data_IF_209405347984
#
_entry.id   IF_209405347984
#
_cell.length_a   1.000
_cell.length_b   1.000
_cell.length_c   1.000
_cell.angle_alpha   90.00
_cell.angle_beta   90.00
_cell.angle_gamma   90.00
#
_symmetry.space_group_name_H-M   'P 1'
#
loop_
_entity.id
_entity.type
_entity.pdbx_description
1 polymer ?
#
# COMPACT_ATOMS: atom_id res chain seq x y z
N UNK A 1 -13.39 -12.90 -9.26
CA UNK A 1 -12.61 -13.03 -7.96
C UNK A 1 -10.76 -13.17 -7.96
N UNK A 2 -10.28 -14.34 -8.65
CA UNK A 2 -8.99 -14.33 -8.77
C UNK A 2 -8.15 -13.18 -9.46
N UNK A 3 -8.41 -12.58 -11.07
CA UNK A 3 -8.48 -11.74 -11.54
C UNK A 3 -8.32 -10.15 -10.47
N UNK A 4 -9.39 -10.45 -9.53
CA UNK A 4 -9.13 -9.10 -9.20
C UNK A 4 -8.31 -8.88 -8.04
N UNK A 5 -7.84 -9.92 -7.26
CA UNK A 5 -6.74 -10.20 -6.42
C UNK A 5 -5.39 -10.16 -7.32
N UNK A 6 -5.39 -10.65 -7.89
CA UNK A 6 -4.46 -10.28 -8.45
C UNK A 6 -3.99 -8.89 -9.50
N UNK A 7 -4.88 -8.13 -9.67
CA UNK A 7 -4.74 -6.94 -9.78
C UNK A 7 -4.29 -5.88 -8.52
N UNK A 8 -4.99 -6.02 -7.38
CA UNK A 8 -4.65 -5.43 -6.27
C UNK A 8 -3.45 -6.03 -5.64
N UNK A 9 -2.88 -7.12 -6.00
CA UNK A 9 -1.66 -7.01 -5.52
C UNK A 9 -0.61 -7.09 -5.78
N UNK A 10 -0.56 -6.60 -7.65
CA UNK A 10 0.55 -5.89 -8.12
C UNK A 10 0.11 -4.27 -8.11
N UNK A 11 -1.06 -3.67 -8.08
CA UNK A 11 -0.72 -2.06 -7.44
C UNK A 11 -0.45 -1.74 -5.80
N UNK A 12 -0.33 -3.24 -4.90
CA UNK A 12 0.08 -3.00 -3.64
C UNK A 12 1.71 -3.19 -3.56
N UNK A 13 2.45 -4.16 -4.76
CA UNK A 13 3.99 -4.10 -5.03
C UNK A 13 4.44 -2.31 -5.63
N UNK A 14 3.48 -2.08 -6.72
CA UNK A 14 4.13 -1.05 -7.14
C UNK A 14 3.94 0.18 -5.90
N UNK A 15 3.02 0.64 -5.42
CA UNK A 15 2.66 1.65 -3.81
C UNK A 15 4.01 1.93 -3.15
N UNK A 16 3.67 0.11 -2.49
CA UNK A 16 5.01 -0.26 -1.11
C UNK A 16 6.55 0.15 -1.57
N UNK A 17 6.37 -0.63 -3.35
CA UNK A 17 7.82 -0.61 -3.58
C UNK A 17 8.08 0.98 -3.87
N UNK A 18 7.14 1.59 -4.21
CA UNK A 18 7.58 3.19 -4.68
C UNK A 18 8.21 3.72 -3.03
N UNK A 19 7.39 3.59 -2.33
CA UNK A 19 7.21 4.16 -0.80
C UNK A 19 8.32 3.72 -0.41
N UNK A 20 8.82 2.45 -0.21
CA UNK A 20 10.58 1.59 0.32
C UNK A 20 11.38 2.26 -0.21
N UNK A 21 11.18 2.94 -2.05
CA UNK A 21 12.41 3.79 -2.34
C UNK A 21 12.05 5.27 -1.53
N UNK A 22 11.31 5.67 -1.66
CA UNK A 22 11.23 6.94 -1.07
C UNK A 22 12.22 7.20 0.56
N UNK A 23 11.47 6.12 1.31
CA UNK A 23 12.06 5.98 2.57
C UNK A 23 13.71 5.58 2.52
N UNK A 24 13.95 4.81 2.09
CA UNK A 24 15.36 4.90 1.34
C UNK A 24 16.32 5.87 1.11
N UNK A 25 16.02 6.47 0.26
CA UNK A 25 16.45 7.76 -0.65
C UNK A 25 16.18 8.72 1.12
N UNK A 26 15.33 9.14 1.35
CA UNK A 26 15.06 10.00 3.25
C UNK A 26 15.78 9.91 4.26
N UNK A 27 15.85 8.24 4.03
CA UNK A 27 17.04 7.09 5.23
C UNK A 27 18.42 7.79 5.50
N UNK A 28 18.60 7.64 3.65
CA UNK A 28 20.18 7.78 3.58
C UNK A 28 20.76 9.51 3.49
N UNK A 29 19.24 10.25 3.69
CA UNK A 29 19.87 11.76 4.02
C UNK A 29 19.89 12.17 5.33
N UNK A 30 19.31 11.03 6.92
CA UNK A 30 19.53 11.21 7.71
C UNK A 30 20.80 11.12 8.66
N UNK A 31 21.02 12.24 9.81
CA UNK A 31 22.34 12.19 10.92
C UNK A 31 23.12 10.49 10.58
N UNK A 32 22.26 9.83 10.86
CA UNK A 32 22.45 8.78 11.47
C UNK A 32 21.37 7.53 10.64
N UNK A 33 21.66 6.94 9.60
CA UNK A 33 20.90 6.67 8.52
C UNK A 33 20.38 5.20 8.92
N UNK A 34 21.80 4.76 9.53
CA UNK A 34 20.98 2.75 9.87
C UNK A 34 20.34 2.86 11.04
N UNK A 35 20.44 3.55 12.22
CA UNK A 35 19.69 4.07 13.28
C UNK A 35 18.43 4.68 13.17
N UNK A 36 18.14 5.22 12.13
CA UNK A 36 17.07 6.64 11.80
C UNK A 36 15.83 4.99 11.79
N UNK A 37 14.30 5.92 12.04
CA UNK A 37 13.04 5.00 12.06
C UNK A 37 12.95 5.07 10.52
N UNK A 38 13.37 5.57 9.47
CA UNK A 38 13.40 5.41 8.24
C UNK A 38 13.68 4.83 7.26
N UNK A 39 14.80 4.06 8.04
CA UNK A 39 15.71 2.92 7.59
C UNK A 39 15.07 1.94 8.03
N UNK A 40 14.91 1.88 9.05
CA UNK A 40 14.03 0.11 9.62
C UNK A 40 12.74 0.35 8.89
N UNK A 41 11.71 1.31 8.63
CA UNK A 41 10.71 1.42 7.92
C UNK A 41 10.87 0.68 6.30
N UNK A 42 12.43 1.42 5.91
CA UNK A 42 12.71 0.96 4.05
C UNK A 42 12.73 -0.51 4.26
N UNK A 43 13.90 -1.31 5.45
CA UNK A 43 14.07 -2.50 5.43
C UNK A 43 12.71 -3.34 5.73
N UNK A 44 11.44 -3.19 6.57
CA UNK A 44 10.50 -4.02 6.68
C UNK A 44 9.47 -3.54 5.84
N UNK A 45 9.34 -2.28 5.08
CA UNK A 45 8.51 -2.44 3.64
C UNK A 45 9.07 -2.79 2.20
N UNK A 46 10.58 -2.97 2.57
CA UNK A 46 11.24 -3.77 1.59
C UNK A 46 11.08 -5.52 1.43
N UNK A 47 11.19 -6.03 2.36
CA UNK A 47 10.66 -7.34 2.80
C UNK A 47 8.99 -7.54 2.60
N UNK A 48 8.55 -6.59 2.77
CA UNK A 48 6.48 -6.85 2.64
C UNK A 48 6.36 -6.64 1.05
N UNK A 49 7.34 -5.27 -0.05
CA UNK A 49 7.27 -5.49 -1.16
C UNK A 49 8.07 -6.62 -1.87
N UNK A 50 8.47 -7.15 -1.50
CA UNK A 50 9.21 -8.54 -2.01
C UNK A 50 8.37 -9.74 -1.64
N UNK A 51 7.77 -9.84 -0.43
CA UNK A 51 6.82 -10.88 -0.38
C UNK A 51 5.28 -11.12 -1.35
N UNK A 52 5.25 -9.57 -1.44
CA UNK A 52 3.78 -9.09 -2.44
C UNK A 52 4.72 -9.58 -3.95
N UNK A 53 5.55 -9.12 -4.14
CA UNK A 53 5.94 -9.50 -5.03
C UNK A 53 5.71 -11.26 -5.33
N UNK A 54 6.47 -11.88 -4.91
CA UNK A 54 6.57 -13.32 -4.75
C UNK A 54 4.88 -14.10 -4.94
N UNK A 55 3.74 -13.31 -4.07
CA UNK A 55 2.55 -13.48 -4.01
C UNK A 55 1.81 -13.01 -5.28
N UNK A 56 2.98 -11.68 -6.05
CA UNK A 56 2.55 -11.33 -7.71
C UNK A 56 2.80 -12.76 -8.60
N UNK A 57 3.96 -13.33 -8.16
CA UNK A 57 4.25 -14.46 -9.52
C UNK A 57 3.91 -15.43 -9.21
N UNK A 58 3.57 -15.84 -8.58
CA UNK A 58 2.55 -17.17 -8.06
C UNK A 58 0.86 -16.60 -8.72
N UNK A 59 0.40 -15.69 -8.50
CA UNK A 59 -0.70 -15.12 -8.76
C UNK A 59 -0.89 -15.21 -10.51
N UNK A 60 0.04 -14.61 -11.05
CA UNK A 60 0.28 -14.16 -12.89
C UNK A 60 0.61 -16.24 -13.19
N UNK A 61 1.07 -17.15 -12.44
CA UNK A 61 1.05 -18.23 -12.62
C UNK A 61 -0.26 -18.48 -13.26
N UNK A 62 -1.37 -18.79 -12.06
CA UNK A 62 -2.71 -18.70 -12.12
C UNK A 62 -3.74 -18.12 -12.96
N UNK A 63 -3.16 -16.51 -12.95
CA UNK A 63 -4.20 -15.52 -13.58
C UNK A 63 -3.45 -14.65 -14.34
N UNK A 64 -3.41 -14.73 -16.03
CA UNK A 64 -2.63 -13.78 -16.58
C UNK A 64 -3.19 -12.19 -16.83
N UNK A 65 -1.93 -11.04 -17.09
CA UNK A 65 -2.28 -9.90 -16.70
C UNK A 65 -2.76 -10.01 -17.94
N UNK A 66 -3.96 -8.78 -17.52
CA UNK A 66 -5.09 -7.65 -18.54
C UNK A 66 -3.97 -7.28 -19.40
N UNK A 67 -4.33 -7.58 -20.37
CA UNK A 67 -4.06 -7.23 -21.85
C UNK A 67 -3.46 -5.53 -22.16
N UNK A 68 -3.14 -5.20 -22.58
CA UNK A 68 -2.72 -4.05 -22.93
C UNK A 68 -3.63 -3.19 -23.71
N UNK A 69 -4.38 -2.00 -23.75
CA UNK A 69 -5.09 -1.75 -25.11
C UNK A 69 -4.72 -1.81 -26.42
N UNK A 70 -6.05 -2.37 -27.30
CA UNK A 70 -5.07 -3.00 -28.78
C UNK A 70 -5.25 -2.06 -29.37
N UNK A 71 -5.22 -0.88 -29.73
CA UNK A 71 -5.07 0.30 -29.79
C UNK A 71 -3.54 0.64 -29.28
N UNK A 72 -2.92 0.61 -28.87
CA UNK A 72 -1.56 0.80 -28.56
C UNK A 72 -0.53 0.37 -29.64
N UNK A 73 0.20 0.70 -30.06
CA UNK A 73 1.63 0.02 -31.30
C UNK A 73 1.82 -0.78 -30.45
N UNK A 74 2.68 -1.76 -31.52
CA UNK A 74 3.45 -3.09 -31.01
C UNK A 74 4.76 -2.65 -30.30
N UNK A 75 5.34 -2.01 -30.84
CA UNK A 75 6.37 -0.95 -29.23
C UNK A 75 6.21 -0.50 -28.19
N UNK A 76 4.66 0.28 -27.91
CA UNK A 76 4.36 1.11 -27.39
C UNK A 76 4.16 -0.36 -26.03
N UNK A 77 3.21 -1.79 -26.55
CA UNK A 77 3.09 -2.53 -25.74
C UNK A 77 4.35 -3.31 -25.68
N UNK A 78 5.08 -3.59 -26.22
CA UNK A 78 6.55 -3.82 -26.12
C UNK A 78 7.39 -3.59 -24.77
N UNK A 79 7.50 -2.25 -24.48
CA UNK A 79 8.22 -1.28 -23.99
C UNK A 79 7.35 -1.08 -22.53
N UNK A 80 6.18 -0.98 -22.43
CA UNK A 80 5.19 -1.19 -20.91
C UNK A 80 5.47 -2.63 -20.27
N UNK A 81 5.64 -3.98 -21.23
CA UNK A 81 5.87 -5.08 -20.61
C UNK A 81 7.14 -5.34 -20.20
N UNK A 82 8.54 -4.60 -20.99
CA UNK A 82 9.79 -4.58 -20.81
C UNK A 82 9.84 -3.66 -18.85
N UNK A 83 8.90 -2.67 -19.27
CA UNK A 83 9.16 -1.80 -17.76
C UNK A 83 8.69 -2.48 -16.58
N UNK A 84 7.17 -2.99 -16.69
CA UNK A 84 7.06 -3.96 -15.70
C UNK A 84 8.26 -5.22 -15.15
N UNK A 85 8.31 -6.08 -16.53
CA UNK A 85 9.86 -6.68 -16.18
C UNK A 85 10.32 -6.42 -15.29
N UNK A 86 11.14 -5.23 -15.64
CA UNK A 86 12.31 -4.58 -15.03
C UNK A 86 12.04 -4.05 -13.49
N UNK A 87 10.88 -3.33 -13.57
CA UNK A 87 10.34 -3.35 -12.07
C UNK A 87 10.16 -4.53 -11.40
N UNK A 88 9.41 -5.44 -11.72
CA UNK A 88 9.78 -7.15 -11.21
C UNK A 88 11.15 -7.41 -10.55
N UNK A 89 12.23 -7.64 -11.66
CA UNK A 89 13.75 -7.88 -11.62
C UNK A 89 14.16 -6.80 -10.67
N UNK A 90 13.69 -5.47 -10.79
CA UNK A 90 14.87 -5.33 -9.42
C UNK A 90 14.22 -5.27 -8.03
N UNK A 91 12.95 -5.21 -7.90
CA UNK A 91 12.55 -5.03 -6.63
C UNK A 91 12.85 -6.37 -6.27
N UNK A 92 13.13 -7.90 -7.12
CA UNK A 92 13.80 -9.12 -6.59
C UNK A 92 15.14 -8.81 -5.97
N UNK A 93 15.84 -8.12 -6.79
CA UNK A 93 17.12 -8.39 -6.82
C UNK A 93 17.41 -7.36 -5.07
N UNK A 94 16.93 -6.10 -5.62
CA UNK A 94 16.42 -5.11 -4.48
C UNK A 94 16.30 -5.73 -2.98
N UNK A 95 15.19 -6.02 -2.41
CA UNK A 95 15.26 -7.61 -1.84
C UNK A 95 16.14 -8.03 -1.01
N UNK A 96 16.79 -9.08 -2.45
CA UNK A 96 18.15 -10.14 -2.47
C UNK A 96 19.48 -9.28 -2.17
N UNK A 97 19.76 -8.46 -2.16
CA UNK A 97 20.55 -7.44 -2.05
C UNK A 97 20.96 -7.17 -0.96
N UNK A 98 19.55 -6.11 -0.24
CA UNK A 98 19.14 -5.75 0.74
C UNK A 98 19.21 -6.35 2.00
N UNK A 99 18.78 -7.82 1.97
CA UNK A 99 19.22 -9.06 2.66
C UNK A 99 20.93 -9.42 2.96
N UNK A 100 21.11 -9.70 1.66
CA UNK A 100 22.77 -10.32 1.53
C UNK A 100 23.41 -8.99 2.30
N UNK A 101 23.20 -7.87 1.77
CA UNK A 101 24.10 -6.80 2.65
C UNK A 101 23.83 -6.80 4.10
N UNK A 102 22.75 -6.54 4.91
CA UNK A 102 22.57 -6.81 6.28
C UNK A 102 23.62 -8.28 6.83
N UNK A 103 23.44 -9.38 6.18
CA UNK A 103 24.31 -10.19 6.64
C UNK A 103 25.47 -10.18 6.28
N UNK A 104 26.31 -9.54 5.44
CA UNK A 104 27.60 -9.86 5.26
C UNK A 104 28.23 -8.70 6.47
N UNK A 105 27.75 -7.48 6.00
CA UNK A 105 27.74 -5.85 6.64
C UNK A 105 28.21 -5.99 8.11
N UNK A 106 27.09 -7.27 8.69
CA UNK A 106 26.90 -7.49 10.36
C UNK A 106 26.22 -6.43 10.99
N UNK A 107 25.42 -5.92 10.32
CA UNK A 107 24.10 -5.12 10.67
C UNK A 107 23.49 -5.63 10.93
N UNK A 108 22.56 -5.88 11.82
CA UNK A 108 21.51 -6.45 12.66
C UNK A 108 20.17 -5.42 11.88
N UNK A 109 20.06 -6.24 10.52
CA UNK A 109 18.75 -5.48 9.97
C UNK A 109 17.47 -6.39 10.68
N UNK A 110 16.41 -5.25 11.10
CA UNK A 110 15.12 -5.40 11.59
C UNK A 110 14.46 -5.62 10.83
N UNK A 111 13.73 -6.57 10.55
CA UNK A 111 12.27 -6.64 9.64
C UNK A 111 11.03 -6.76 10.57
N UNK A 112 10.50 -5.98 10.83
CA UNK A 112 8.94 -6.05 11.90
C UNK A 112 9.61 -5.92 13.25
N UNK A 113 11.07 -5.79 13.66
CA UNK A 113 11.73 -5.94 15.07
C UNK A 113 12.27 -7.29 15.58
N UNK A 114 12.25 -7.90 14.59
CA UNK A 114 13.28 -9.15 14.67
C UNK A 114 14.58 -9.08 14.05
N UNK A 115 15.36 -9.34 15.09
CA UNK A 115 16.19 -8.78 13.98
C UNK A 115 16.73 -10.34 13.19
N UNK A 116 17.24 -9.91 11.44
CA UNK A 116 17.62 -11.03 10.82
C UNK A 116 19.32 -11.42 11.42
N UNK A 117 19.57 -12.63 10.45
CA UNK A 117 20.42 -13.70 10.47
C UNK A 117 21.95 -12.41 10.11
N UNK A 118 22.94 -12.19 10.84
CA UNK A 118 23.86 -11.70 10.59
C UNK A 118 24.95 -12.66 10.47
N UNK A 119 26.35 -12.64 9.22
CA UNK A 119 27.41 -13.60 9.60
C UNK A 119 28.00 -13.27 10.17
N UNK A 120 28.87 -14.09 11.63
CA UNK A 120 29.85 -14.10 12.62
C UNK A 120 31.22 -14.01 11.90
N UNK A 121 31.41 -14.34 10.59
CA UNK A 121 32.48 -14.34 10.19
C UNK A 121 32.84 -12.42 9.49
N UNK A 122 33.77 -11.69 9.40
CA UNK A 122 34.31 -11.20 8.77
C UNK A 122 33.74 -10.70 7.36
N UNK A 123 33.48 -9.22 6.73
CA UNK A 123 33.22 -9.15 5.59
C UNK A 123 33.75 -9.36 4.59
N UNK A 124 33.74 -10.38 3.72
CA UNK A 124 35.02 -10.94 3.18
C UNK A 124 34.63 -9.85 1.83
N UNK A 125 36.01 -9.91 1.06
CA UNK A 125 36.52 -8.99 0.17
C UNK A 125 35.69 -10.04 -1.08
N UNK A 126 35.29 -9.03 -2.12
CA UNK A 126 34.70 -9.53 -3.48
C UNK A 126 35.65 -10.45 -3.90
N UNK A 127 37.11 -9.86 -4.07
CA UNK A 127 38.19 -10.18 -4.91
C UNK A 127 38.53 -12.25 -4.22
N UNK A 128 38.28 -12.12 -3.05
CA UNK A 128 38.49 -13.72 -2.87
C UNK A 128 37.40 -14.84 -3.11
N UNK A 129 36.46 -13.80 -3.30
CA UNK A 129 35.03 -14.37 -3.85
C UNK A 129 35.06 -14.79 -5.81
N UNK A 130 35.08 -13.63 -5.85
CA UNK A 130 35.09 -13.76 -7.75
C UNK A 130 36.02 -13.73 -8.41
N UNK A 131 37.58 -13.72 -7.56
CA UNK A 131 39.00 -14.16 -8.31
C UNK A 131 39.33 -12.63 -8.57
N UNK A 132 40.62 -12.44 -8.32
CA UNK A 132 41.02 -11.03 -8.90
C UNK A 132 41.17 -10.85 -10.15
N UNK A 133 41.15 -11.80 -11.50
CA UNK A 133 40.58 -11.65 -12.34
C UNK A 133 39.12 -10.67 -13.26
N UNK A 134 38.49 -11.07 -12.23
CA UNK A 134 36.83 -10.14 -12.27
C UNK A 134 36.98 -8.91 -11.61
N UNK A 135 37.59 -9.27 -10.44
CA UNK A 135 37.21 -8.14 -9.79
C UNK A 135 38.25 -6.89 -10.06
N UNK A 136 39.65 -6.96 -10.51
CA UNK A 136 40.63 -6.03 -10.88
C UNK A 136 40.09 -4.91 -11.86
N UNK A 137 39.44 -5.43 -13.14
CA UNK A 137 38.95 -4.35 -14.26
C UNK A 137 37.62 -3.73 -13.86
N UNK A 138 36.71 -3.95 -12.94
CA UNK A 138 35.60 -3.86 -12.45
C UNK A 138 36.00 -2.52 -11.10
N UNK A 139 36.92 -2.62 -11.14
CA UNK A 139 37.52 -1.25 -10.03
C UNK A 139 37.20 -1.49 -8.34
N UNK A 140 36.78 -3.56 -8.02
CA UNK A 140 35.86 -3.74 -7.26
C UNK A 140 37.56 -4.80 -6.18
N UNK A 141 38.69 -4.75 -6.82
CA UNK A 141 39.58 -5.73 -6.07
C UNK A 141 39.84 -5.33 -4.67
N UNK A 142 39.38 -3.94 -4.39
CA UNK A 142 39.52 -3.69 -2.88
C UNK A 142 38.30 -3.17 -1.75
N UNK A 143 37.00 -3.69 -2.62
CA UNK A 143 35.74 -3.48 -2.15
C UNK A 143 35.32 -4.99 -1.17
N UNK A 144 34.78 -4.61 -0.42
CA UNK A 144 34.20 -5.98 0.46
C UNK A 144 32.66 -5.94 -0.05
N UNK A 145 32.09 -7.68 -0.17
CA UNK A 145 30.97 -7.79 -0.48
C UNK A 145 29.86 -7.04 -0.21
N UNK A 146 29.93 -6.28 1.52
CA UNK A 146 29.01 -5.78 1.86
C UNK A 146 28.79 -4.26 0.79
N UNK A 147 30.19 -3.86 0.65
CA UNK A 147 30.06 -2.44 -0.09
C UNK A 147 29.47 -2.29 -1.72
N UNK A 148 30.08 -4.13 -2.36
CA UNK A 148 29.42 -4.16 -3.80
C UNK A 148 28.18 -4.60 -3.95
N UNK A 149 27.48 -5.18 -2.79
CA UNK A 149 25.95 -5.18 -2.75
C UNK A 149 25.20 -3.87 -2.39
N UNK A 150 25.80 -2.83 -1.57
CA UNK A 150 24.91 -1.77 -0.99
C UNK A 150 25.37 -0.78 -2.14
N UNK A 151 25.99 -0.85 -3.27
CA UNK A 151 26.30 -0.18 -4.43
C UNK A 151 25.10 -0.56 -5.50
N UNK A 152 25.55 -1.78 -5.28
CA UNK A 152 23.99 -2.81 -6.47
C UNK A 152 22.73 -2.47 -6.40
N UNK A 153 22.89 -2.31 -4.60
CA UNK A 153 21.27 -1.98 -4.03
C UNK A 153 20.85 -0.53 -4.65
N UNK A 154 21.42 0.42 -4.84
CA UNK A 154 21.44 1.67 -4.87
C UNK A 154 21.00 1.90 -6.37
N UNK A 155 21.78 1.21 -7.37
CA UNK A 155 21.41 1.24 -8.43
C UNK A 155 20.27 0.31 -8.96
N UNK A 156 20.22 -0.57 -8.27
CA UNK A 156 18.92 -0.93 -8.54
C UNK A 156 17.37 -0.49 -8.13
N UNK A 157 17.70 0.67 -6.56
CA UNK A 157 16.88 1.67 -6.55
C UNK A 157 16.36 2.46 -7.73
N UNK A 158 17.62 2.76 -8.80
CA UNK A 158 17.59 3.95 -10.15
C UNK A 158 16.35 3.61 -10.83
N UNK A 159 17.08 2.06 -11.23
CA UNK A 159 16.06 1.12 -12.09
C UNK A 159 14.80 0.70 -12.04
N UNK A 160 14.39 0.35 -10.93
CA UNK A 160 13.33 0.34 -9.76
C UNK A 160 12.13 1.49 -10.18
N UNK A 161 13.18 2.91 -9.55
CA UNK A 161 12.42 4.03 -9.96
C UNK A 161 11.75 4.22 -11.39
N UNK A 162 13.29 4.45 -11.91
CA UNK A 162 12.85 4.57 -13.68
C UNK A 162 12.39 3.55 -14.42
N UNK A 163 11.57 2.85 -13.84
CA UNK A 163 10.88 1.12 -14.77
C UNK A 163 9.88 1.56 -14.42
N UNK A 164 9.21 2.09 -12.71
CA UNK A 164 7.57 2.51 -12.59
C UNK A 164 7.48 3.76 -13.01
N UNK A 165 8.26 4.27 -13.10
CA UNK A 165 8.25 6.20 -14.10
C UNK A 165 7.66 5.75 -15.10
N UNK A 166 8.15 5.07 -15.92
CA UNK A 166 7.90 4.86 -17.38
C UNK A 166 6.59 4.22 -17.97
N UNK A 167 7.23 2.93 -16.68
CA UNK A 167 5.74 1.86 -16.77
C UNK A 167 4.40 3.07 -16.71
N UNK A 168 4.19 4.08 -16.08
CA UNK A 168 3.36 5.24 -15.51
C UNK A 168 3.05 5.79 -16.63
N UNK A 169 4.55 6.68 -17.11
CA UNK A 169 4.17 7.33 -18.55
C UNK A 169 3.76 6.80 -19.56
N UNK A 170 3.80 5.49 -20.00
CA UNK A 170 3.50 4.62 -20.78
C UNK A 170 1.90 4.86 -20.69
N UNK A 171 0.94 4.99 -19.83
CA UNK A 171 -0.31 4.21 -19.72
C UNK A 171 -0.75 3.36 -18.83
N UNK A 172 0.58 2.49 -18.79
CA UNK A 172 0.63 0.73 -18.17
C UNK A 172 -0.58 0.63 -17.34
N UNK A 173 -1.18 1.34 -16.52
CA UNK A 173 -2.45 1.48 -15.72
C UNK A 173 -3.84 1.31 -16.38
N UNK A 174 -3.64 1.83 -18.00
CA UNK A 174 -4.71 2.04 -18.52
C UNK A 174 -5.58 0.42 -18.93
N UNK A 175 -4.33 -0.62 -18.71
CA UNK A 175 -4.76 -2.30 -18.62
C UNK A 175 -6.16 -2.30 -17.81
N UNK A 176 -5.96 -1.44 -16.76
CA UNK A 176 -7.07 -1.66 -15.34
C UNK A 176 -8.33 -1.01 -15.41
N UNK A 177 -8.31 0.23 -16.78
CA UNK A 177 -9.28 1.02 -17.46
C UNK A 177 -10.27 0.08 -18.12
N UNK A 178 -11.85 0.03 -17.88
CA UNK A 178 -12.83 -0.54 -18.74
C UNK A 178 -12.89 0.41 -20.02
N UNK A 179 -12.74 -0.63 -20.76
CA UNK A 179 -12.37 -0.75 -22.75
C UNK A 179 -14.13 -0.25 -22.67
N UNK A 180 -13.47 0.78 -23.68
CA UNK A 180 -14.52 1.56 -24.51
C UNK A 180 -15.36 0.03 -25.53
N UNK A 181 -16.57 -0.03 -25.16
CA UNK A 181 -17.27 -1.02 -26.11
C UNK A 181 -17.13 -0.89 -27.69
N UNK A 182 -16.96 -1.99 -28.32
CA UNK A 182 -17.25 -1.76 -30.21
C UNK A 182 -18.38 -0.98 -30.33
N UNK A 183 -18.84 -0.49 -31.55
CA UNK A 183 -19.22 0.41 -31.99
C UNK A 183 -20.82 -0.25 -32.29
N UNK A 184 -21.05 -1.83 -32.24
CA UNK A 184 -22.16 -2.82 -31.95
C UNK A 184 -22.52 -2.70 -30.55
N UNK A 185 -22.38 -1.99 -29.39
CA UNK A 185 -22.82 -2.13 -27.78
C UNK A 185 -23.82 -0.54 -28.62
N UNK A 186 -23.12 0.19 -29.22
CA UNK A 186 -24.71 1.09 -29.25
C UNK A 186 -25.73 1.07 -30.24
N UNK A 187 -25.75 0.23 -31.03
CA UNK A 187 -26.93 -0.55 -31.90
C UNK A 187 -28.28 -1.21 -30.84
N UNK A 188 -28.30 -1.41 -29.82
CA UNK A 188 -29.43 -1.71 -29.04
C UNK A 188 -29.58 -0.23 -28.50
N UNK A 189 -31.09 -0.37 -29.08
CA UNK A 189 -31.91 0.77 -29.40
C UNK A 189 -32.51 1.24 -27.63
N UNK A 190 -32.20 2.65 -27.55
CA UNK A 190 -32.78 3.03 -25.74
C UNK A 190 -34.37 3.40 -25.77
N UNK A 191 -34.84 2.64 -26.43
CA UNK A 191 -36.16 2.65 -26.06
C UNK A 191 -36.85 2.49 -25.08
N UNK A 192 -36.81 1.28 -24.08
CA UNK A 192 -37.53 1.42 -22.81
C UNK A 192 -36.33 1.49 -21.89
N UNK A 193 -35.56 2.73 -21.12
CA UNK A 193 -34.99 2.58 -20.17
C UNK A 193 -35.95 3.65 -19.16
N UNK A 194 -36.89 3.15 -18.82
CA UNK A 194 -37.95 3.61 -17.22
C UNK A 194 -36.18 4.51 -16.32
N UNK A 195 -36.19 5.33 -15.67
CA UNK A 195 -34.93 5.73 -14.71
C UNK A 195 -33.75 4.16 -14.58
N UNK A 196 -32.92 4.75 -15.68
CA UNK A 196 -31.58 3.29 -15.67
C UNK A 196 -31.17 3.21 -14.11
N UNK A 197 -31.11 1.73 -13.60
CA UNK A 197 -30.65 1.11 -12.71
C UNK A 197 -29.18 2.40 -12.36
N UNK A 198 -28.78 2.51 -13.30
CA UNK A 198 -27.34 3.01 -12.84
C UNK A 198 -27.37 4.54 -12.42
N UNK A 199 -28.54 5.35 -12.73
CA UNK A 199 -28.57 6.92 -12.23
C UNK A 199 -28.53 6.73 -10.62
N UNK A 200 -29.55 5.60 -10.05
CA UNK A 200 -29.99 5.96 -8.94
C UNK A 200 -28.38 5.56 -8.25
N UNK A 201 -27.49 4.33 -8.55
CA UNK A 201 -26.20 3.98 -8.06
C UNK A 201 -25.61 5.36 -8.06
N UNK A 202 -25.71 5.89 -9.05
CA UNK A 202 -24.55 7.10 -9.48
C UNK A 202 -24.96 8.06 -8.33
N UNK A 203 -25.70 8.64 -8.01
CA UNK A 203 -25.88 9.46 -6.98
C UNK A 203 -25.95 8.68 -5.87
N UNK A 204 -26.01 7.55 -5.23
CA UNK A 204 -25.49 7.06 -4.02
C UNK A 204 -24.02 7.36 -4.08
N UNK A 205 -22.96 6.86 -5.22
CA UNK A 205 -21.71 6.65 -4.99
C UNK A 205 -21.25 8.31 -4.25
N UNK A 206 -21.98 9.28 -4.99
CA UNK A 206 -21.38 10.62 -4.93
C UNK A 206 -21.92 11.18 -3.32
N UNK A 207 -22.95 10.71 -2.86
CA UNK A 207 -23.69 10.90 -1.65
C UNK A 207 -22.70 10.39 -0.64
N UNK A 208 -22.65 8.48 -0.53
CA UNK A 208 -21.91 8.42 0.10
C UNK A 208 -20.61 8.80 0.98
N UNK A 209 -19.93 8.91 -1.22
CA UNK A 209 -18.22 9.44 -1.46
C UNK A 209 -18.05 10.19 -0.29
N UNK A 210 -19.02 11.76 -0.83
CA UNK A 210 -18.52 12.66 -0.12
C UNK A 210 -19.07 12.48 1.79
N UNK A 211 -20.00 11.92 2.02
CA UNK A 211 -19.66 11.23 3.51
C UNK A 211 -18.83 10.43 3.94
N UNK A 212 -18.54 9.60 3.46
CA UNK A 212 -17.04 9.36 3.96
C UNK A 212 -15.94 10.42 3.55
N UNK A 213 -15.66 11.00 2.67
CA UNK A 213 -14.35 11.84 2.68
C UNK A 213 -14.19 12.96 3.57
N UNK A 214 -15.59 13.72 3.96
CA UNK A 214 -15.22 14.78 4.95
C UNK A 214 -14.59 14.11 6.26
N UNK A 215 -15.43 13.69 7.00
CA UNK A 215 -15.12 12.82 7.97
C UNK A 215 -13.72 12.30 8.47
N UNK A 216 -13.52 11.23 7.13
CA UNK A 216 -11.85 10.85 7.11
C UNK A 216 -11.28 11.91 6.90
N UNK A 217 -11.46 13.12 5.89
CA UNK A 217 -10.05 14.26 6.18
C UNK A 217 -10.14 14.68 7.38
N UNK A 218 -10.73 15.00 8.10
CA UNK A 218 -10.86 15.81 9.01
C UNK A 218 -10.25 14.76 10.21
N UNK A 219 -10.44 13.45 10.25
CA UNK A 219 -9.75 12.97 11.06
C UNK A 219 -8.66 12.72 10.77
N UNK A 220 -8.02 12.80 9.24
CA UNK A 220 -6.14 12.36 9.00
C UNK A 220 -6.08 14.00 9.52
N UNK A 221 -6.53 14.81 9.11
CA UNK A 221 -5.74 15.99 9.55
C UNK A 221 -5.64 16.30 10.86
N UNK A 222 -6.44 15.93 12.00
CA UNK A 222 -6.17 15.62 13.63
C UNK A 222 -5.28 14.53 14.17
N UNK A 223 -5.21 13.57 13.18
CA UNK A 223 -4.49 12.94 13.43
C UNK A 223 -2.94 12.80 13.16
N UNK A 224 -2.70 13.57 11.91
CA UNK A 224 -1.52 13.66 11.32
C UNK A 224 -0.90 14.76 12.78
N UNK A 225 -1.82 15.86 13.52
CA UNK A 225 -0.86 16.91 14.26
C UNK A 225 -0.85 16.00 15.21
N UNK A 226 -1.63 15.38 15.59
CA UNK A 226 -1.25 14.53 16.69
C UNK A 226 -0.16 13.39 17.24
N UNK A 227 -0.13 12.51 15.86
CA UNK A 227 0.89 11.71 15.56
C UNK A 227 2.22 12.97 15.44
N UNK A 228 2.33 13.79 14.67
CA UNK A 228 2.97 14.97 14.75
C UNK A 228 4.03 14.98 15.89
N UNK A 229 3.07 15.37 17.01
CA UNK A 229 3.56 15.86 18.42
C UNK A 229 4.10 14.70 19.17
N UNK A 230 3.20 13.68 19.20
CA UNK A 230 4.05 12.74 19.79
C UNK A 230 5.03 11.75 19.37
N UNK A 231 5.67 12.22 17.86
CA UNK A 231 6.53 11.77 17.01
C UNK A 231 7.83 12.39 17.85
N UNK A 232 7.61 14.19 17.82
CA UNK A 232 8.48 15.00 18.47
C UNK A 232 8.92 15.30 19.77
N UNK A 233 7.68 14.95 20.42
CA UNK A 233 7.89 14.43 22.34
C UNK A 233 8.55 13.28 22.32
N UNK A 234 8.98 12.52 21.75
CA UNK A 234 10.15 11.99 21.87
C UNK A 234 11.65 11.85 21.60
N UNK A 235 11.82 13.42 20.95
CA UNK A 235 12.93 13.46 20.97
C UNK A 235 13.71 14.24 22.65
N UNK A 236 12.61 14.75 23.38
CA UNK A 236 12.83 15.51 24.53
C UNK A 236 12.47 14.43 25.94
N UNK A 237 11.94 13.37 25.40
CA UNK A 237 11.15 12.36 26.19
C UNK A 237 11.67 10.65 25.58
N UNK A 238 12.92 10.36 25.77
CA UNK A 238 12.86 9.24 24.66
C UNK A 238 12.51 7.66 25.65
N UNK A 239 11.80 7.13 25.09
CA UNK A 239 11.50 5.72 26.03
C UNK A 239 12.22 4.53 24.92
N UNK A 240 12.35 3.28 25.51
CA UNK A 240 12.65 2.18 24.32
C UNK A 240 11.55 2.28 23.43
N UNK A 241 11.72 2.38 22.19
CA UNK A 241 10.90 2.19 20.73
C UNK A 241 11.11 0.91 19.95
N UNK A 242 10.19 0.18 19.47
CA UNK A 242 9.73 -1.23 19.26
C UNK A 242 8.89 -1.08 18.50
N UNK A 243 8.75 -2.10 17.63
CA UNK A 243 7.09 -2.98 17.08
C UNK A 243 5.93 -3.09 17.87
N UNK A 244 6.01 -3.32 19.35
CA UNK A 244 5.47 -3.32 20.38
C UNK A 244 4.76 -1.62 20.55
N UNK A 245 5.27 -0.87 20.26
CA UNK A 245 4.66 0.50 20.97
C UNK A 245 3.50 1.13 19.55
N UNK A 246 2.93 1.52 20.56
CA UNK A 246 1.47 1.42 19.89
C UNK A 246 1.36 2.75 18.36
N UNK A 247 2.53 3.56 18.98
CA UNK A 247 2.34 4.69 17.59
C UNK A 247 3.16 4.18 16.19
N UNK A 248 3.89 2.70 16.21
CA UNK A 248 4.07 2.55 14.54
C UNK A 248 2.80 2.01 14.43
N UNK A 249 1.72 1.13 15.06
CA UNK A 249 0.52 0.86 14.13
C UNK A 249 -0.33 1.99 14.08
N UNK A 250 -0.55 3.20 14.85
CA UNK A 250 -1.41 4.60 14.52
C UNK A 250 -0.66 5.37 13.00
N UNK A 251 0.69 4.89 12.98
CA UNK A 251 1.10 5.67 11.59
C UNK A 251 0.79 4.30 10.31
N UNK A 252 0.66 2.96 10.77
CA UNK A 252 0.09 2.68 9.38
C UNK A 252 -1.47 2.84 9.27
N UNK A 253 -2.37 2.52 10.34
CA UNK A 253 -3.47 2.75 10.14
C UNK A 253 -3.28 4.23 9.41
N UNK A 254 -3.20 4.96 9.81
CA UNK A 254 -2.77 6.27 9.25
C UNK A 254 -2.89 6.77 7.77
N UNK A 255 -2.17 5.98 7.26
CA UNK A 255 -1.24 5.78 5.82
C UNK A 255 -2.25 4.97 4.84
N UNK A 256 -3.24 4.21 5.70
CA UNK A 256 -4.31 3.82 4.93
C UNK A 256 -5.56 4.55 5.54
N UNK A 257 -5.62 5.18 6.42
CA UNK A 257 -6.89 6.28 6.80
C UNK A 257 -6.84 7.06 5.45
N UNK A 258 -5.28 7.89 5.11
CA UNK A 258 -5.14 8.66 3.70
C UNK A 258 -5.84 7.87 2.46
N UNK A 259 -5.40 6.74 2.49
CA UNK A 259 -5.46 5.85 0.95
C UNK A 259 -7.29 6.02 1.07
N UNK A 260 -7.56 5.65 2.09
CA UNK A 260 -9.37 5.41 2.23
C UNK A 260 -9.76 6.63 2.18
N UNK A 261 -9.91 8.12 1.86
CA UNK A 261 -10.48 9.16 2.08
C UNK A 261 -9.46 10.09 0.91
N UNK A 262 -8.57 9.59 0.04
CA UNK A 262 -8.44 9.40 -1.51
C UNK A 262 -9.05 9.22 -1.98
N UNK A 263 -9.49 7.44 -1.51
CA UNK A 263 -10.33 6.48 -2.81
C UNK A 263 -11.89 7.08 -2.70
N UNK A 264 -12.54 7.54 -1.33
CA UNK A 264 -13.63 7.93 -1.03
C UNK A 264 -13.73 9.70 -2.04
N UNK A 265 -13.04 9.92 -2.27
CA UNK A 265 -12.76 11.39 -3.07
C UNK A 265 -12.94 10.49 -4.80
N UNK A 266 -11.87 9.36 -4.74
CA UNK A 266 -12.44 8.81 -6.30
C UNK A 266 -14.10 8.17 -6.16
N UNK A 267 -14.58 7.64 -5.34
CA UNK A 267 -16.04 7.35 -5.90
C UNK A 267 -16.65 8.93 -6.12
N UNK A 268 -16.60 9.64 -5.54
CA UNK A 268 -17.52 10.79 -6.08
C UNK A 268 -17.36 11.27 -7.72
N UNK A 269 -15.76 11.47 -7.89
CA UNK A 269 -15.49 11.32 -9.17
C UNK A 269 -15.88 10.34 -9.72
N UNK A 270 -16.23 9.03 -9.91
CA UNK A 270 -16.09 7.65 -10.54
C UNK A 270 -18.02 8.59 -11.05
N UNK A 271 -18.37 8.47 -9.92
CA UNK A 271 -19.95 8.57 -10.03
C UNK A 271 -20.54 8.67 -11.20
N UNK A 272 -20.35 9.69 -11.95
CA UNK A 272 -20.81 10.39 -13.87
C UNK A 272 -20.51 8.89 -14.68
N UNK A 273 -19.11 8.38 -14.96
CA UNK A 273 -18.78 7.39 -15.53
C UNK A 273 -19.82 6.19 -15.14
N UNK A 274 -20.31 6.07 -14.32
CA UNK A 274 -21.41 5.10 -13.41
C UNK A 274 -22.77 5.15 -14.35
N UNK A 275 -23.15 6.13 -14.01
CA UNK A 275 -24.28 6.69 -14.93
C UNK A 275 -24.69 6.55 -15.90
N UNK A 276 -23.76 5.79 -16.70
CA UNK A 276 -23.82 5.52 -18.41
C UNK A 276 -24.09 4.20 -18.55
N UNK A 277 -25.30 4.32 -19.98
CA UNK A 277 -26.33 3.40 -19.54
C UNK A 277 -25.31 2.11 -19.90
N UNK A 278 -24.40 1.73 -20.68
CA UNK A 278 -23.30 1.16 -20.88
C UNK A 278 -22.29 0.62 -19.87
N UNK A 279 -22.29 1.14 -18.93
CA UNK A 279 -21.35 1.04 -17.77
C UNK A 279 -21.16 -0.88 -17.22
N UNK A 280 -22.55 -0.87 -17.04
CA UNK A 280 -22.63 -2.40 -16.37
C UNK A 280 -22.53 -3.70 -17.32
N UNK A 281 -23.45 -3.03 -18.61
CA UNK A 281 -23.15 -4.19 -20.01
C UNK A 281 -21.84 -4.51 -20.51
N UNK A 282 -20.99 -3.52 -20.22
CA UNK A 282 -19.31 -3.80 -20.49
C UNK A 282 -18.47 -4.39 -19.61
N UNK A 283 -18.34 -3.81 -18.41
CA UNK A 283 -17.88 -4.15 -17.18
C UNK A 283 -17.87 -5.33 -16.05
N UNK A 284 -18.50 -5.85 -16.97
CA UNK A 284 -19.07 -7.20 -16.39
C UNK A 284 -18.08 -7.97 -14.74
N UNK A 285 -17.43 -8.08 -14.52
CA UNK A 285 -16.30 -8.32 -13.61
C UNK A 285 -15.98 -7.65 -12.59
N UNK A 286 -15.73 -6.18 -13.64
CA UNK A 286 -14.20 -5.36 -13.21
C UNK A 286 -15.08 -4.12 -12.90
N UNK A 287 -16.08 -3.81 -12.89
CA UNK A 287 -16.80 -2.28 -12.43
C UNK A 287 -16.47 -1.37 -11.63
N UNK A 288 -16.59 -2.49 -10.01
CA UNK A 288 -16.45 -2.04 -9.29
C UNK A 288 -15.03 -2.17 -8.22
N UNK A 289 -14.36 -2.41 -8.52
CA UNK A 289 -12.70 -2.80 -7.89
C UNK A 289 -12.37 -1.71 -6.98
N UNK A 290 -12.88 -0.41 -7.12
CA UNK A 290 -12.91 0.51 -6.48
C UNK A 290 -12.88 0.47 -5.02
N UNK A 291 -14.45 -0.21 -4.99
CA UNK A 291 -15.58 -0.26 -3.74
C UNK A 291 -14.86 -2.11 -3.09
N UNK A 292 -14.26 -2.79 -3.98
CA UNK A 292 -13.60 -3.63 -3.10
C UNK A 292 -12.35 -3.09 -2.40
N UNK A 293 -11.45 -2.42 -3.15
CA UNK A 293 -10.27 -1.83 -2.65
C UNK A 293 -10.78 -1.36 -1.77
N UNK A 294 -11.69 0.04 -1.41
CA UNK A 294 -12.03 0.17 0.14
C UNK A 294 -12.71 -0.27 1.02
N UNK A 295 -13.23 -1.32 0.62
CA UNK A 295 -13.55 -2.47 1.45
C UNK A 295 -12.17 -3.71 2.47
N UNK A 296 -11.42 -3.49 1.68
CA UNK A 296 -10.19 -4.06 2.05
C UNK A 296 -8.82 -3.23 2.70
N UNK A 297 -9.23 -1.77 2.44
CA UNK A 297 -8.24 -0.71 2.90
C UNK A 297 -8.91 -0.19 4.24
N UNK A 298 -10.42 -0.36 4.32
CA UNK A 298 -10.90 -0.32 5.54
C UNK A 298 -10.98 -1.68 6.64
N UNK A 299 -11.00 -3.01 6.27
CA UNK A 299 -11.32 -3.97 7.24
C UNK A 299 -9.10 -3.93 7.33
N UNK A 300 -8.51 -3.87 6.99
CA UNK A 300 -7.08 -3.48 7.09
C UNK A 300 -6.86 -2.68 8.54
N UNK A 301 -7.05 -1.57 7.68
CA UNK A 301 -7.25 -0.67 8.57
C UNK A 301 -7.67 -0.59 10.11
N UNK A 302 -8.89 -1.50 10.24
CA UNK A 302 -10.05 -1.69 11.35
C UNK A 302 -8.86 -2.48 12.54
N UNK A 303 -8.18 -3.38 11.44
CA UNK A 303 -7.56 -4.44 12.08
C UNK A 303 -6.22 -3.59 13.10
N UNK A 304 -5.50 -3.21 12.07
CA UNK A 304 -4.39 -2.30 12.34
C UNK A 304 -4.17 -1.22 13.66
N UNK A 305 -5.72 -0.51 13.26
CA UNK A 305 -5.90 0.46 14.42
C UNK A 305 -6.01 -0.33 15.93
N UNK A 306 -6.36 -1.45 15.95
CA UNK A 306 -7.41 -1.90 17.06
C UNK A 306 -6.02 -2.48 17.52
N UNK A 307 -5.06 -3.46 16.94
CA UNK A 307 -3.91 -3.33 17.66
C UNK A 307 -3.27 -2.31 18.18
N UNK A 308 -3.07 -1.32 17.63
CA UNK A 308 -2.79 -0.19 18.03
C UNK A 308 -3.36 0.51 19.57
N UNK A 309 -4.29 0.49 18.96
CA UNK A 309 -5.33 0.99 20.41
C UNK A 309 -4.84 0.06 21.73
N UNK A 310 -4.96 -1.64 21.31
CA UNK A 310 -4.80 -2.51 22.37
C UNK A 310 -3.57 -2.54 23.27
N UNK A 311 -2.72 -2.01 22.48
CA UNK A 311 -1.13 -1.97 22.71
C UNK A 311 -1.08 -0.11 23.77
N UNK A 312 -1.72 0.71 23.16
CA UNK A 312 -2.29 2.36 24.12
C UNK A 312 -2.58 1.82 25.42
N UNK A 313 -3.90 1.09 25.25
CA UNK A 313 -4.49 0.70 26.84
C UNK A 313 -3.46 0.16 27.66
N UNK A 314 -3.07 -1.18 26.64
CA UNK A 314 -1.84 -2.10 28.12
C UNK A 314 -1.23 -1.19 28.22
N UNK A 315 -0.55 -0.27 27.50
CA UNK A 315 0.74 0.74 28.08
C UNK A 315 0.04 1.56 29.33
N UNK A 316 -0.73 2.32 29.28
CA UNK A 316 -1.57 2.86 30.32
C UNK A 316 -2.36 2.13 31.41
N UNK A 317 -2.91 1.51 31.31
CA UNK A 317 -3.02 -0.03 32.28
C UNK A 317 -1.47 0.03 33.23
N UNK A 318 -0.51 0.07 32.39
CA UNK A 318 0.70 -1.15 32.81
C UNK A 318 1.36 0.26 33.66
N UNK A 319 1.48 1.37 33.50
CA UNK A 319 1.73 2.60 33.90
C UNK A 319 1.15 3.35 35.10
N UNK A 320 -0.57 3.04 35.32
CA UNK A 320 -1.15 3.22 35.88
C UNK A 320 -1.49 2.74 37.29
N UNK A 321 -1.18 1.32 37.26
CA UNK A 321 -0.76 0.19 38.25
C UNK A 321 0.58 -0.07 38.36
N UNK A 322 1.66 0.85 37.86
CA UNK A 322 3.11 0.75 38.05
C UNK A 322 3.21 1.97 39.37
N UNK A 323 2.47 2.40 39.47
CA UNK A 323 2.39 4.05 39.82
C UNK A 323 2.67 4.01 41.34
N UNK A 324 3.31 3.35 42.46
CA UNK A 324 3.29 3.94 44.06
C UNK A 324 3.67 5.76 44.36
N UNK A 325 3.56 6.01 44.93
CA UNK A 325 3.70 7.24 45.78
C UNK A 325 5.13 7.71 45.32
N UNK A 326 5.25 9.10 45.22
CA UNK A 326 6.68 9.27 44.78
C UNK A 326 7.49 8.87 43.59
N UNK A 327 6.98 7.87 42.91
CA UNK A 327 7.63 7.00 41.91
C UNK A 327 7.99 7.81 40.56
N UNK A 328 7.35 8.64 40.97
CA UNK A 328 7.56 10.13 39.69
C UNK A 328 8.95 10.93 39.77
N UNK A 329 9.30 10.89 41.15
CA UNK A 329 11.00 11.38 41.32
C UNK A 329 12.05 10.45 40.99
N UNK A 330 11.64 9.19 41.31
CA UNK A 330 12.94 7.83 41.39
C UNK A 330 13.08 7.32 40.22
N UNK A 331 11.95 7.39 39.18
CA UNK A 331 12.14 6.58 37.78
C UNK A 331 10.62 7.34 36.72
N UNK A 332 11.06 8.82 36.32
CA UNK A 332 9.92 9.17 35.14
C UNK A 332 9.41 8.43 34.36
N UNK A 333 10.17 7.19 34.07
CA UNK A 333 9.82 7.08 32.98
C UNK A 333 8.05 5.63 32.92
N UNK A 334 7.71 5.78 34.15
CA UNK A 334 6.53 5.08 34.61
C UNK A 334 5.23 5.91 34.88
N UNK A 335 5.60 7.13 34.52
CA UNK A 335 4.97 8.47 34.98
C UNK A 335 3.80 8.33 33.13
N UNK A 336 2.85 8.58 33.02
CA UNK A 336 2.27 8.41 31.77
C UNK A 336 2.05 9.83 31.13
N UNK A 337 2.69 9.49 29.97
CA UNK A 337 3.02 11.06 28.98
C UNK A 337 1.96 11.11 28.48
N UNK A 338 1.90 12.71 27.62
CA UNK A 338 0.57 13.19 27.30
C UNK A 338 1.04 12.75 25.81
N UNK A 339 1.93 12.31 25.50
CA UNK A 339 2.57 11.65 23.90
C UNK A 339 1.68 10.51 24.11
N UNK A 340 1.39 9.61 25.58
CA UNK A 340 1.00 7.88 25.21
C UNK A 340 -0.60 8.08 25.05
N UNK A 341 -1.36 9.54 25.65
CA UNK A 341 -2.47 9.75 25.60
C UNK A 341 -3.15 10.06 24.42
N UNK A 342 -2.38 11.04 23.38
CA UNK A 342 -2.20 10.92 22.18
C UNK A 342 -2.49 10.23 20.81
N UNK A 343 -1.15 9.14 20.98
CA UNK A 343 -1.71 7.96 20.63
C UNK A 343 -2.36 7.20 21.13
N UNK A 344 -2.88 6.84 21.58
CA UNK A 344 -4.18 6.24 22.45
C UNK A 344 -5.49 6.81 21.65
N UNK A 345 -5.37 8.16 21.33
CA UNK A 345 -6.73 9.08 21.13
C UNK A 345 -6.74 8.62 19.43
N UNK A 346 -5.27 8.74 18.75
CA UNK A 346 -5.20 8.74 17.29
C UNK A 346 -5.59 7.49 16.68
N UNK A 347 -5.58 6.00 17.78
CA UNK A 347 -5.60 4.38 17.22
C UNK A 347 -7.29 4.69 17.28
N UNK A 348 -7.90 4.82 18.63
CA UNK A 348 -9.33 5.44 18.40
C UNK A 348 -9.90 5.85 17.12
N UNK A 349 -9.67 7.21 16.77
CA UNK A 349 -9.81 8.09 15.66
C UNK A 349 -9.80 7.35 14.70
N UNK A 350 -8.39 6.65 14.57
CA UNK A 350 -8.48 5.44 13.03
C UNK A 350 -8.96 4.74 12.87
N UNK A 351 -9.11 4.10 13.88
CA UNK A 351 -9.98 2.25 14.24
C UNK A 351 -11.88 3.18 13.77
N UNK A 352 -12.44 4.44 14.36
CA UNK A 352 -13.39 4.86 13.85
C UNK A 352 -13.87 4.88 12.18
N UNK A 353 -12.88 5.60 11.48
CA UNK A 353 -12.63 6.09 10.37
C UNK A 353 -12.61 5.11 9.40
N UNK A 354 -11.92 4.03 9.66
CA UNK A 354 -11.75 3.01 8.94
C UNK A 354 -13.24 2.10 9.11
N UNK A 355 -13.97 1.88 10.46
CA UNK A 355 -14.65 1.21 10.75
C UNK A 355 -16.14 1.87 9.74
N UNK A 356 -16.21 3.38 9.68
CA UNK A 356 -16.92 4.33 8.70
C UNK A 356 -17.05 3.65 7.44
N UNK A 357 -15.44 3.72 6.81
CA UNK A 357 -15.31 3.46 5.91
C UNK A 357 -15.64 2.11 5.37
N UNK A 358 -15.23 1.55 6.32
CA UNK A 358 -16.07 -0.32 6.03
C UNK A 358 -17.85 -0.24 5.83
N UNK A 359 -18.60 0.55 6.48
CA UNK A 359 -19.67 0.43 6.19
C UNK A 359 -20.15 0.99 4.80
N UNK A 360 -19.27 2.05 4.79
CA UNK A 360 -20.06 2.78 3.75
C UNK A 360 -19.27 1.57 2.52
N UNK A 361 -18.34 1.02 1.82
CA UNK A 361 -18.05 0.24 1.32
C UNK A 361 -19.10 -1.07 1.38
N UNK A 362 -19.12 -1.96 2.19
CA UNK A 362 -20.18 -2.82 2.29
C UNK A 362 -21.50 -2.54 1.65
N UNK A 363 -21.79 -1.30 2.08
CA UNK A 363 -23.32 -0.53 1.79
C UNK A 363 -23.51 -0.29 0.16
N UNK A 364 -22.66 0.33 -0.27
CA UNK A 364 -22.03 0.60 -1.83
C UNK A 364 -21.74 -0.91 -2.82
N UNK A 365 -21.12 -1.97 -1.94
CA UNK A 365 -21.08 -3.27 -2.87
C UNK A 365 -22.38 -3.62 -2.59
N UNK A 366 -23.44 -3.57 -2.06
CA UNK A 366 -24.70 -3.91 -2.06
C UNK A 366 -25.41 -3.59 -3.15
N UNK A 367 -25.56 -1.82 -3.45
CA UNK A 367 -26.18 -1.28 -4.10
C UNK A 367 -25.59 -1.46 -5.41
N UNK A 368 -23.94 -1.60 -5.60
CA UNK A 368 -23.46 -2.00 -6.70
C UNK A 368 -24.27 -3.42 -7.37
N UNK A 369 -24.49 -4.16 -6.43
CA UNK A 369 -24.67 -5.80 -6.81
C UNK A 369 -26.17 -5.65 -7.04
N UNK A 370 -27.07 -5.03 -6.50
CA UNK A 370 -28.54 -4.58 -6.94
C UNK A 370 -28.50 -3.58 -8.04
N UNK A 371 -28.57 -3.24 -8.44
CA UNK A 371 -27.76 -2.61 -9.64
C UNK A 371 -28.02 -3.36 -11.13
N UNK A 372 -26.83 -4.30 -10.51
CA UNK A 372 -26.44 -5.37 -11.87
C UNK A 372 -27.48 -6.33 -11.68
N UNK A 373 -28.24 -6.85 -10.58
CA UNK A 373 -29.27 -7.45 -10.59
C UNK A 373 -30.43 -7.24 -11.67
N UNK A 374 -31.19 -5.76 -11.10
CA UNK A 374 -32.06 -4.99 -12.29
C UNK A 374 -31.55 -5.11 -13.57
N UNK A 375 -29.91 -4.45 -14.07
CA UNK A 375 -30.06 -4.33 -15.39
C UNK A 375 -29.56 -5.83 -16.17
N UNK A 376 -29.44 -6.98 -15.25
CA UNK A 376 -29.47 -8.03 -16.04
C UNK A 376 -30.73 -8.73 -16.20
N UNK A 377 -31.70 -8.52 -15.38
CA UNK A 377 -33.13 -8.99 -15.76
C UNK A 377 -33.76 -7.93 -16.93
N UNK A 378 -33.55 -6.41 -17.02
CA UNK A 378 -34.19 -5.83 -18.07
C UNK A 378 -33.31 -6.22 -19.24
N UNK A 379 -32.43 -7.16 -19.52
CA UNK A 379 -31.52 -7.10 -20.66
C UNK A 379 -31.98 -8.79 -21.31
N UNK A 380 -32.38 -9.39 -20.90
CA UNK A 380 -32.88 -10.67 -21.10
C UNK A 380 -34.12 -10.29 -22.25
N UNK A 381 -33.85 -10.91 -23.32
CA UNK A 381 -34.87 -11.29 -24.57
C UNK A 381 -36.13 -11.57 -24.20
N UNK A 382 -36.99 -10.63 -24.48
CA UNK A 382 -38.70 -11.17 -23.91
C UNK A 382 -38.52 -12.00 -24.85
N UNK A 383 -37.96 -13.52 -25.20
CA UNK A 383 -38.66 -14.52 -25.99
C UNK A 383 -39.75 -15.34 -25.10
N UNK A 384 -41.77 -15.24 -25.73
CA UNK A 384 -42.31 -16.43 -25.68
C UNK A 384 -43.12 -15.59 -24.72
N UNK A 385 -44.03 -14.10 -24.82
CA UNK A 385 -45.21 -13.35 -24.31
C UNK A 385 -46.03 -12.83 -25.05
N UNK A 386 -46.86 -14.18 -25.88
CA UNK A 386 -47.46 -13.91 -26.76
C UNK A 386 -48.41 -15.33 -26.30
#
# INVERSE_FOLDING_TARGET
>A
MRSTIARANFLSVILIGALALALGWLAAQSDRPLTSPLFALHVALGVLAGALLLAQIVLRLAVPPPALPARWSKGRRAAAAFCEFLAYLSLALLVATGALWGYFGGAPLEVFGHPLPVSPAADPRLADILGPAWAQPLGLGGATVSEALLAAHRLLGYALAGAIILYLALGGFSRFAPQTPPPESAKLTPVLIEHSPTAGLSSRLRLFGWLQFWPQLAIALASGVLLQFSTAGRAFSPSQSGYGDAIYWSLFAFLLLCAATALAFFYTRAAPSVAQADYLGVHKLTAFWFLTLGLAIGLIGVIVSFIGLSLSVSLLVAKTVSQPPGIAITDPNKIIRALDVFVLLVNFALLLAHFIGVGIAVFLTSEATRARYRFAVATVPQEGRD
#
